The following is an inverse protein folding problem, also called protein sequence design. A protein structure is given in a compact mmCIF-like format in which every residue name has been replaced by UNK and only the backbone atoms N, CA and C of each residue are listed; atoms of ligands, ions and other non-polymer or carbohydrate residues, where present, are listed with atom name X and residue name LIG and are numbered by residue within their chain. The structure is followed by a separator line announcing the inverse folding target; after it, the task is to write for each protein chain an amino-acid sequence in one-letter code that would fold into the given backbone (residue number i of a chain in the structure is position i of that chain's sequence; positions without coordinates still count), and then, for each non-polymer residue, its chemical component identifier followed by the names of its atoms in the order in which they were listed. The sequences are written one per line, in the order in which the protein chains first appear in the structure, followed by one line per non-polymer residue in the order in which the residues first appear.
data_IF_202029935622
#
_entry.id   IF_202029935622
#
_cell.length_a   1.000
_cell.length_b   1.000
_cell.length_c   1.000
_cell.angle_alpha   90.00
_cell.angle_beta   90.00
_cell.angle_gamma   90.00
#
_symmetry.space_group_name_H-M   'P 1'
#
loop_
_entity.id
_entity.type
_entity.pdbx_description
1 polymer ?
#
# COMPACT_ATOMS: atom_id res chain seq x y z
N UNK A 1 -15.75 13.02 15.27
CA UNK A 1 -14.63 11.85 14.93
C UNK A 1 -14.09 11.49 16.93
N UNK A 2 -13.92 12.48 17.13
CA UNK A 2 -13.95 12.07 18.97
C UNK A 2 -15.36 11.49 19.83
N UNK A 3 -16.17 12.16 18.94
CA UNK A 3 -17.66 11.79 19.28
C UNK A 3 -17.69 10.36 18.93
N UNK A 4 -17.48 9.74 17.68
CA UNK A 4 -18.02 8.48 16.89
C UNK A 4 -16.81 7.64 17.36
N UNK A 5 -15.82 8.16 18.05
CA UNK A 5 -14.60 7.31 18.56
C UNK A 5 -15.01 6.56 20.19
N UNK A 6 -15.57 7.49 20.66
CA UNK A 6 -16.04 7.41 22.02
C UNK A 6 -17.34 6.76 21.70
N UNK A 7 -18.31 6.99 20.87
CA UNK A 7 -19.62 5.34 20.91
C UNK A 7 -18.79 4.50 20.77
N UNK A 8 -18.87 4.80 19.40
CA UNK A 8 -18.21 3.27 18.90
C UNK A 8 -17.01 2.90 18.43
N UNK A 9 -16.29 3.08 19.26
CA UNK A 9 -14.53 3.04 19.56
C UNK A 9 -14.11 3.33 18.23
N UNK A 10 -12.48 3.08 17.94
CA UNK A 10 -11.47 4.15 17.07
C UNK A 10 -11.81 2.96 16.02
N UNK A 11 -11.89 1.58 15.63
CA UNK A 11 -12.27 0.82 14.64
C UNK A 11 -13.37 1.14 14.07
N UNK A 12 -14.66 2.03 14.55
CA UNK A 12 -15.84 3.02 13.79
C UNK A 12 -15.23 4.31 12.56
N UNK A 13 -13.74 4.09 12.33
CA UNK A 13 -13.02 5.60 12.20
C UNK A 13 -11.93 4.80 10.62
N UNK A 14 -12.18 4.91 9.54
CA UNK A 14 -11.14 4.77 8.50
C UNK A 14 -10.50 5.49 8.09
N UNK A 15 -9.38 5.46 7.11
CA UNK A 15 -8.16 6.40 7.01
C UNK A 15 -8.27 5.83 5.55
N UNK A 16 -7.80 6.80 4.47
CA UNK A 16 -7.41 6.34 2.50
C UNK A 16 -6.11 7.25 2.51
N UNK A 17 -4.98 6.78 2.50
CA UNK A 17 -3.72 7.39 2.11
C UNK A 17 -3.58 7.88 0.19
N UNK A 18 -2.95 8.37 -0.51
CA UNK A 18 -2.72 8.73 -1.29
C UNK A 18 -1.38 8.29 -1.99
N UNK A 19 -1.38 7.29 -3.05
CA UNK A 19 0.14 7.35 -3.70
C UNK A 19 0.65 8.65 -4.77
N UNK A 20 -0.05 9.62 -4.62
CA UNK A 20 0.25 10.80 -5.37
C UNK A 20 0.78 11.63 -3.91
N UNK A 21 0.56 11.69 -3.47
CA UNK A 21 1.40 12.37 -2.18
C UNK A 21 2.71 11.59 -2.04
N UNK A 22 3.76 11.89 -0.74
CA UNK A 22 4.75 11.19 -0.80
C UNK A 22 5.03 10.16 0.05
N UNK A 23 5.49 9.83 0.29
CA UNK A 23 5.87 8.84 1.24
C UNK A 23 6.26 8.89 2.96
N UNK A 24 6.76 10.33 3.07
CA UNK A 24 6.67 10.71 4.47
C UNK A 24 4.48 11.12 5.18
N UNK A 25 3.97 11.74 3.69
CA UNK A 25 2.61 11.69 3.89
C UNK A 25 1.59 10.81 4.47
N UNK A 26 2.32 9.67 3.74
CA UNK A 26 1.90 8.33 3.67
C UNK A 26 2.00 7.74 5.29
N UNK A 27 3.35 7.93 5.64
CA UNK A 27 3.78 7.24 6.88
C UNK A 27 3.37 8.59 7.65
N UNK A 28 3.35 9.56 7.81
CA UNK A 28 1.94 10.15 8.86
C UNK A 28 0.63 9.81 8.96
N UNK A 29 0.18 9.69 7.63
CA UNK A 29 -1.25 8.96 8.22
C UNK A 29 -1.64 7.84 8.50
N UNK A 30 -0.75 6.36 8.56
CA UNK A 30 -0.82 5.70 9.05
C UNK A 30 -0.20 5.54 10.50
N UNK A 31 0.88 6.63 10.56
CA UNK A 31 1.14 7.34 12.09
C UNK A 31 -0.43 7.54 12.86
N UNK A 32 -0.71 8.21 12.46
CA UNK A 32 -2.30 9.16 12.89
C UNK A 32 -3.10 7.87 13.00
N UNK A 33 -3.27 6.87 12.08
CA UNK A 33 -4.20 5.82 12.26
C UNK A 33 -3.71 5.21 13.39
N UNK A 34 -2.85 4.54 13.27
CA UNK A 34 -2.01 3.55 14.13
C UNK A 34 -1.96 3.66 15.79
N UNK A 35 -1.33 5.15 15.48
CA UNK A 35 -0.72 5.54 16.85
C UNK A 35 -1.35 6.56 17.94
N UNK A 36 -2.69 7.84 17.15
CA UNK A 36 -3.21 8.54 17.41
C UNK A 36 -4.59 7.83 17.53
N UNK A 37 -4.73 7.44 16.98
CA UNK A 37 -6.20 7.40 16.96
C UNK A 37 -6.29 5.62 17.07
N UNK A 38 -5.66 4.88 17.25
CA UNK A 38 -6.13 3.05 17.89
C UNK A 38 -6.39 2.52 17.06
N UNK A 39 -6.49 2.68 15.37
CA UNK A 39 -6.88 1.48 14.32
C UNK A 39 -6.17 1.18 13.74
N UNK A 40 -6.26 0.36 12.91
CA UNK A 40 -5.59 -0.59 11.84
C UNK A 40 -6.27 -0.16 10.24
N UNK A 41 -7.56 0.40 10.35
CA UNK A 41 -8.44 0.74 9.22
C UNK A 41 -7.80 1.76 8.26
N UNK A 42 -6.65 1.98 8.03
CA UNK A 42 -5.89 2.42 7.05
C UNK A 42 -5.72 1.45 5.70
N UNK A 43 -5.79 1.97 4.73
CA UNK A 43 -5.44 1.69 3.49
C UNK A 43 -4.82 2.45 2.17
N UNK A 44 -4.92 2.15 0.69
CA UNK A 44 -4.37 3.06 -0.11
C UNK A 44 -4.81 2.96 -1.78
N UNK A 45 -4.56 3.13 -2.68
CA UNK A 45 -4.83 3.02 -4.16
C UNK A 45 -4.10 1.66 -4.20
N UNK A 46 -2.88 1.20 -3.76
CA UNK A 46 -2.34 -0.06 -4.06
C UNK A 46 -3.23 -1.20 -3.62
N UNK A 47 -4.16 -1.05 -2.96
CA UNK A 47 -4.93 -2.16 -2.95
C UNK A 47 -5.48 -2.74 -4.29
N UNK A 48 -5.77 -2.02 -4.68
CA UNK A 48 -6.03 -2.25 -6.41
C UNK A 48 -5.83 -2.83 -7.32
N UNK A 49 -4.20 -2.08 -7.27
CA UNK A 49 -3.49 -1.86 -8.23
C UNK A 49 -2.31 -3.12 -8.15
N UNK A 50 -2.03 -3.52 -7.02
CA UNK A 50 -0.65 -4.49 -6.83
C UNK A 50 -1.14 -5.03 -5.74
N UNK A 51 -2.13 -5.57 -5.07
CA UNK A 51 -2.15 -6.82 -4.02
C UNK A 51 -2.06 -7.97 -4.74
N UNK A 52 -2.62 -8.22 -6.01
CA UNK A 52 -2.17 -8.86 -6.81
C UNK A 52 -0.83 -9.87 -6.83
N UNK A 53 -0.21 -9.03 -7.12
CA UNK A 53 1.17 -9.08 -7.67
C UNK A 53 1.63 -9.30 -6.60
N UNK A 54 2.13 -8.36 -5.36
CA UNK A 54 2.44 -8.36 -4.37
C UNK A 54 2.38 -10.15 -3.33
N UNK A 55 0.88 -10.34 -3.42
CA UNK A 55 0.76 -11.93 -3.35
C UNK A 55 1.51 -13.06 -4.09
N UNK A 56 1.50 -13.17 -5.64
CA UNK A 56 2.29 -13.83 -6.00
C UNK A 56 3.39 -13.92 -5.83
N UNK A 57 3.71 -12.69 -5.59
CA UNK A 57 5.39 -12.66 -5.83
C UNK A 57 6.04 -12.73 -4.40
N UNK A 58 5.13 -12.53 -3.41
CA UNK A 58 5.43 -13.17 -2.12
C UNK A 58 5.47 -14.42 -1.81
N UNK A 59 4.70 -15.10 -2.36
CA UNK A 59 4.23 -16.85 -2.75
C UNK A 59 5.54 -17.63 -3.38
N UNK A 60 6.18 -17.14 -4.58
CA UNK A 60 6.85 -17.60 -5.35
C UNK A 60 8.20 -17.39 -5.09
N UNK A 61 8.92 -16.03 -4.63
CA UNK A 61 9.90 -15.56 -4.72
C UNK A 61 10.65 -14.79 -3.57
N UNK A 62 9.41 -14.50 -2.84
CA UNK A 62 9.04 -13.95 -1.06
C UNK A 62 9.77 -12.94 -0.27
N UNK A 63 9.55 -12.37 -1.93
CA UNK A 63 9.60 -10.76 -1.99
C UNK A 63 8.43 -9.98 -2.64
N UNK A 64 7.90 -9.13 -2.63
CA UNK A 64 6.50 -8.28 -2.68
C UNK A 64 6.98 -6.61 -3.71
N UNK A 65 7.83 -7.24 -4.78
CA UNK A 65 8.27 -5.85 -5.23
C UNK A 65 9.11 -6.31 -6.82
N UNK A 66 9.35 -5.46 -7.62
CA UNK A 66 9.94 -5.57 -8.96
C UNK A 66 11.39 -5.75 -8.91
N UNK A 67 11.81 -7.12 -9.35
CA UNK A 67 12.42 -8.04 -9.43
C UNK A 67 14.10 -7.49 -10.34
N UNK A 68 13.81 -6.45 -11.13
CA UNK A 68 14.66 -5.60 -11.97
C UNK A 68 14.71 -4.04 -12.50
N UNK A 69 15.43 -3.53 -12.88
CA UNK A 69 15.28 -2.41 -13.59
C UNK A 69 14.98 -1.98 -15.04
N UNK A 70 14.33 -0.43 -15.33
CA UNK A 70 14.59 -0.29 -16.56
C UNK A 70 15.35 -0.57 -17.53
N UNK A 71 16.74 -0.53 -17.22
CA UNK A 71 17.91 -0.99 -17.63
C UNK A 71 17.53 -2.13 -18.58
N UNK A 72 17.36 -3.55 -17.50
CA UNK A 72 17.08 -4.48 -17.74
C UNK A 72 16.18 -4.60 -19.52
N UNK A 73 15.29 -3.78 -19.39
CA UNK A 73 14.72 -4.11 -20.58
C UNK A 73 15.55 -3.30 -22.42
N UNK A 74 16.48 -2.36 -21.42
CA UNK A 74 16.93 -1.92 -22.35
C UNK A 74 17.96 -2.87 -23.19
N UNK A 75 18.50 -3.71 -22.45
CA UNK A 75 19.48 -4.94 -22.90
C UNK A 75 18.65 -6.17 -23.61
N UNK A 76 17.12 -6.31 -22.94
CA UNK A 76 16.56 -7.70 -23.77
C UNK A 76 16.39 -7.64 -24.86
N UNK A 77 16.88 -8.63 -25.31
CA UNK A 77 17.00 -9.26 -26.99
C UNK A 77 15.22 -9.58 -27.30
N UNK A 78 14.54 -9.85 -26.18
CA UNK A 78 13.48 -9.34 -26.40
C UNK A 78 12.29 -9.81 -25.45
N UNK A 79 10.61 -8.97 -25.47
CA UNK A 79 9.79 -8.17 -24.49
C UNK A 79 8.72 -9.15 -24.73
N UNK A 80 8.16 -9.70 -23.67
CA UNK A 80 6.93 -9.96 -23.57
C UNK A 80 5.68 -9.57 -22.65
N UNK A 81 4.69 -9.07 -22.84
CA UNK A 81 3.86 -8.61 -22.14
C UNK A 81 3.00 -8.79 -22.28
N UNK A 82 2.12 -9.35 -20.73
CA UNK A 82 1.05 -9.45 -20.66
C UNK A 82 0.28 -8.56 -19.50
N UNK A 83 -0.95 -9.02 -19.95
CA UNK A 83 -2.34 -7.59 -19.56
C UNK A 83 -2.71 -7.82 -18.12
#
# INVERSE_FOLDING_TARGET
MREIKGEAGADALGFISSSKCTNEESYLMQKLARAVVGTNNIDNCSRYCQSPATMGLWRTVGIGGDSGSVTDIEAAGLVIIIG
#
